data_IF_852023546654
#
_entry.id   IF_852023546654
#
_cell.length_a   1.000
_cell.length_b   1.000
_cell.length_c   1.000
_cell.angle_alpha   90.00
_cell.angle_beta   90.00
_cell.angle_gamma   90.00
#
_symmetry.space_group_name_H-M   'P 1'
#
loop_
_entity.id
_entity.type
_entity.pdbx_description
1 polymer ?
#
# COMPACT_ATOMS: atom_id res chain seq x y z
N UNK A 1 -22.31 -3.19 -5.52
CA UNK A 1 -20.95 -2.57 -6.03
C UNK A 1 -19.81 -3.65 -5.72
N UNK A 2 -19.02 -3.69 -7.33
CA UNK A 2 -18.31 -4.96 -7.59
C UNK A 2 -17.11 -4.74 -6.69
N UNK A 3 -16.64 -6.01 -5.97
CA UNK A 3 -15.35 -5.97 -5.20
C UNK A 3 -14.51 -5.16 -5.56
N UNK A 4 -13.67 -4.62 -4.65
CA UNK A 4 -12.09 -3.50 -4.56
C UNK A 4 -11.28 -4.05 -5.34
N UNK A 5 -11.05 -6.08 -5.29
CA UNK A 5 -10.22 -6.81 -6.14
C UNK A 5 -10.31 -6.31 -7.33
N UNK A 6 -11.64 -5.95 -8.19
CA UNK A 6 -12.01 -6.03 -9.52
C UNK A 6 -12.23 -4.38 -10.09
N UNK A 7 -11.70 -3.86 -9.33
CA UNK A 7 -11.46 -2.23 -9.89
C UNK A 7 -10.68 -1.50 -9.05
N UNK A 8 -9.84 -1.99 -7.73
CA UNK A 8 -8.89 -1.45 -7.34
C UNK A 8 -7.69 -1.59 -8.24
N UNK A 9 -6.62 -0.38 -8.75
CA UNK A 9 -5.24 -0.66 -9.56
C UNK A 9 -4.97 0.91 -9.92
N UNK A 10 -3.79 0.79 -9.50
CA UNK A 10 -3.33 2.17 -10.00
C UNK A 10 -3.23 2.95 -11.21
N UNK A 11 -2.93 4.16 -11.89
CA UNK A 11 -3.19 4.64 -13.15
C UNK A 11 -2.04 4.31 -13.82
N UNK A 12 -2.65 3.33 -14.96
CA UNK A 12 -1.75 2.23 -15.97
C UNK A 12 -0.83 3.46 -16.68
N UNK A 13 -0.28 2.30 -17.49
CA UNK A 13 0.37 3.37 -18.47
C UNK A 13 1.75 4.23 -17.86
N UNK A 14 2.37 4.85 -18.91
CA UNK A 14 3.29 5.84 -18.75
C UNK A 14 3.10 7.39 -18.95
N UNK A 15 1.96 8.08 -19.30
CA UNK A 15 1.56 8.89 -19.37
C UNK A 15 1.98 10.07 -17.81
N UNK A 16 1.97 11.21 -18.11
CA UNK A 16 1.50 12.22 -17.07
C UNK A 16 1.18 11.60 -15.30
N UNK A 17 -0.38 11.36 -15.53
CA UNK A 17 -0.89 11.17 -14.24
C UNK A 17 -1.05 9.05 -14.11
N UNK A 18 0.19 8.64 -14.69
CA UNK A 18 0.17 7.72 -14.61
C UNK A 18 1.10 7.07 -13.43
N UNK A 19 0.99 5.90 -12.37
CA UNK A 19 1.31 5.89 -11.16
C UNK A 19 3.18 5.88 -11.26
N UNK A 20 3.44 5.41 -12.41
CA UNK A 20 4.83 5.25 -13.11
C UNK A 20 5.83 6.92 -12.74
N UNK A 21 4.83 7.49 -13.32
CA UNK A 21 5.20 8.79 -13.26
C UNK A 21 4.95 10.14 -12.08
N UNK A 22 3.71 9.89 -11.48
CA UNK A 22 2.91 10.55 -10.73
C UNK A 22 3.61 9.93 -9.21
N UNK A 23 3.84 9.23 -9.21
CA UNK A 23 3.86 8.56 -7.24
C UNK A 23 5.51 9.08 -6.69
N UNK A 24 5.59 9.71 -6.44
CA UNK A 24 6.53 10.47 -5.55
C UNK A 24 6.93 10.12 -4.80
N UNK A 25 5.92 10.11 -3.37
CA UNK A 25 5.78 9.95 -2.42
C UNK A 25 6.54 8.34 -1.52
N UNK A 26 5.63 7.56 -2.92
CA UNK A 26 6.02 5.70 -2.35
C UNK A 26 7.55 6.24 -2.37
N UNK A 27 8.54 6.48 -3.69
CA UNK A 27 9.88 6.61 -3.97
C UNK A 27 10.50 6.76 -2.65
N UNK A 28 10.04 7.98 -2.26
CA UNK A 28 10.78 8.88 -0.72
C UNK A 28 10.70 7.50 0.49
N UNK A 29 8.97 7.33 0.74
CA UNK A 29 9.39 6.09 1.42
C UNK A 29 10.08 5.11 1.54
N UNK A 30 10.45 4.28 0.67
CA UNK A 30 10.81 3.42 -0.55
C UNK A 30 12.71 3.73 0.09
N UNK A 31 13.00 4.89 -0.54
CA UNK A 31 14.20 5.40 0.00
C UNK A 31 14.57 5.30 1.74
N UNK A 32 13.83 5.49 1.95
CA UNK A 32 14.32 5.94 3.35
C UNK A 32 13.77 4.48 4.38
N UNK A 33 12.83 3.82 3.91
CA UNK A 33 12.50 2.34 4.29
C UNK A 33 13.93 1.31 4.03
N UNK A 34 14.25 1.66 2.61
CA UNK A 34 15.59 0.28 1.87
C UNK A 34 16.04 -0.10 2.92
N UNK A 35 16.73 0.46 4.42
CA UNK A 35 17.36 -0.38 4.78
C UNK A 35 17.00 -1.72 5.81
N UNK A 36 15.80 -1.66 5.84
CA UNK A 36 14.78 -2.83 6.19
C UNK A 36 14.94 -3.76 5.94
N UNK A 37 15.10 -3.44 4.18
CA UNK A 37 15.37 -5.13 3.26
C UNK A 37 16.15 -5.65 3.64
N UNK A 38 17.39 -4.93 3.90
CA UNK A 38 19.08 -5.78 4.07
C UNK A 38 18.49 -6.43 5.34
N UNK A 39 18.31 -5.83 6.67
CA UNK A 39 18.50 -5.97 7.81
C UNK A 39 17.28 -7.35 7.76
N UNK A 40 16.37 -7.17 7.28
CA UNK A 40 15.67 -8.72 7.22
C UNK A 40 15.70 -10.15 6.05
N UNK A 41 16.77 -9.50 5.23
CA UNK A 41 17.43 -10.39 4.87
C UNK A 41 18.59 -11.48 5.35
N UNK A 42 19.57 -10.32 6.23
CA UNK A 42 20.55 -10.49 7.04
C UNK A 42 19.81 -11.43 8.52
N UNK A 43 18.64 -11.00 8.84
CA UNK A 43 17.93 -12.16 9.95
C UNK A 43 17.74 -13.29 9.34
N UNK A 44 16.80 -13.22 8.80
CA UNK A 44 16.38 -14.50 7.45
C UNK A 44 17.77 -15.74 7.17
N UNK A 45 19.01 -14.86 6.73
CA UNK A 45 20.02 -16.13 6.33
C UNK A 45 21.19 -16.49 7.73
N UNK A 46 20.86 -15.12 8.99
CA UNK A 46 21.83 -16.01 10.04
C UNK A 46 21.06 -16.98 10.69
N UNK A 47 19.93 -17.45 11.20
CA UNK A 47 18.45 -17.93 11.15
C UNK A 47 18.45 -19.37 10.56
N UNK A 48 18.53 -19.59 9.35
CA UNK A 48 18.56 -20.02 7.91
C UNK A 48 20.06 -21.46 9.09
N UNK A 49 19.52 -22.87 9.52
CA UNK A 49 20.94 -23.90 9.68
C UNK A 49 21.77 -23.93 8.64
N UNK A 50 22.69 -23.52 9.18
CA UNK A 50 24.05 -23.73 8.78
C UNK A 50 24.57 -24.97 8.21
N UNK A 51 23.91 -25.94 8.74
CA UNK A 51 23.90 -27.54 7.61
C UNK A 51 23.48 -27.75 6.30
N UNK A 52 21.92 -26.92 5.94
CA UNK A 52 21.59 -26.81 5.06
C UNK A 52 21.74 -25.74 4.33
N UNK A 53 22.08 -25.38 3.88
CA UNK A 53 21.87 -23.65 2.82
C UNK A 53 20.68 -23.88 2.17
N UNK A 54 19.62 -22.83 1.76
CA UNK A 54 19.14 -22.27 0.60
C UNK A 54 19.78 -22.52 -0.44
N UNK A 55 19.04 -23.49 -1.66
CA UNK A 55 19.53 -23.46 -2.56
C UNK A 55 18.67 -22.62 -3.48
N UNK A 56 17.52 -22.10 -2.82
CA UNK A 56 16.46 -20.99 -3.67
C UNK A 56 15.76 -20.24 -2.66
N UNK A 57 16.15 -18.94 -2.74
CA UNK A 57 15.30 -18.09 -1.96
C UNK A 57 14.03 -17.32 -2.70
N UNK A 58 12.67 -17.47 -2.71
CA UNK A 58 11.23 -17.09 -2.80
C UNK A 58 11.36 -16.24 -1.80
N UNK A 59 10.55 -14.77 -2.59
CA UNK A 59 10.56 -13.63 -2.55
C UNK A 59 9.90 -13.43 -2.78
N UNK A 60 8.57 -12.35 -2.18
CA UNK A 60 7.47 -11.96 -2.62
C UNK A 60 7.13 -10.38 -2.56
N UNK A 61 6.58 -9.74 -3.61
CA UNK A 61 6.71 -8.48 -3.41
C UNK A 61 4.76 -7.95 -3.91
N UNK A 62 3.99 -8.24 -2.29
CA UNK A 62 2.53 -7.55 -2.35
C UNK A 62 2.60 -6.62 -2.71
N UNK A 63 1.20 -6.00 -4.05
CA UNK A 63 0.86 -4.90 -4.21
C UNK A 63 2.24 -3.72 -5.19
N UNK A 64 2.78 -4.77 -5.58
CA UNK A 64 4.04 -4.44 -6.10
C UNK A 64 3.74 -2.87 -7.36
N UNK A 65 2.33 -2.65 -7.66
CA UNK A 65 1.98 -1.87 -8.43
C UNK A 65 2.70 -1.58 -10.28
N UNK A 66 3.06 -0.80 -10.71
CA UNK A 66 3.94 -0.50 -11.61
C UNK A 66 5.40 0.45 -11.68
N UNK A 67 6.16 0.65 -12.08
CA UNK A 67 7.16 1.38 -12.33
C UNK A 67 8.62 0.99 -11.51
N UNK A 68 9.28 2.10 -11.43
CA UNK A 68 10.48 1.48 -10.74
C UNK A 68 10.99 0.95 -9.53
N UNK A 69 9.73 1.01 -8.55
CA UNK A 69 9.61 0.81 -7.49
C UNK A 69 10.38 -0.79 -7.09
N UNK A 70 9.05 -2.02 -7.96
CA UNK A 70 9.49 -3.31 -7.42
C UNK A 70 10.59 -3.48 -8.15
N UNK A 71 11.37 -2.82 -9.26
CA UNK A 71 12.60 -3.14 -9.69
C UNK A 71 13.82 -2.97 -8.88
N UNK A 72 14.16 -1.77 -7.98
CA UNK A 72 14.68 -1.56 -7.21
C UNK A 72 14.52 -2.16 -5.88
N UNK A 73 13.43 -2.63 -5.41
CA UNK A 73 13.12 -3.40 -3.97
C UNK A 73 13.58 -4.89 -4.22
N UNK A 74 13.67 -5.57 -6.16
CA UNK A 74 14.73 -6.64 -6.51
C UNK A 74 15.96 -6.17 -6.58
N UNK A 75 16.61 -5.48 -6.38
CA UNK A 75 17.75 -5.04 -7.19
C UNK A 75 18.51 -5.00 -5.38
N UNK A 76 17.53 -4.05 -4.13
CA UNK A 76 18.23 -4.40 -2.89
C UNK A 76 17.88 -5.61 -2.56
N UNK A 77 17.15 -6.45 -2.63
CA UNK A 77 16.93 -7.97 -2.01
C UNK A 77 18.49 -8.79 -2.96
N UNK A 78 18.44 -8.89 -4.14
CA UNK A 78 19.59 -9.33 -4.78
C UNK A 78 20.91 -8.82 -4.19
N UNK A 79 21.57 -7.53 -4.36
CA UNK A 79 22.82 -7.07 -3.25
C UNK A 79 22.79 -7.63 -1.98
N UNK A 80 21.22 -7.47 -1.33
CA UNK A 80 21.40 -8.09 0.02
C UNK A 80 21.69 -9.29 0.30
N UNK A 81 20.91 -10.35 -0.58
CA UNK A 81 21.92 -12.02 -0.14
C UNK A 81 23.30 -11.89 -1.19
N UNK A 82 23.97 -11.90 -2.32
CA UNK A 82 24.89 -11.55 -2.50
C UNK A 82 25.67 -10.98 -1.17
N UNK A 83 25.77 -10.02 -0.69
CA UNK A 83 26.73 -9.59 0.35
C UNK A 83 26.67 -10.70 1.24
N UNK A 84 25.26 -11.02 2.02
CA UNK A 84 25.34 -11.78 2.95
C UNK A 84 26.10 -13.38 2.79
N UNK A 85 25.71 -13.76 1.39
CA UNK A 85 26.60 -15.22 1.37
C UNK A 85 27.81 -14.85 1.23
N UNK A 86 28.41 -13.91 0.47
CA UNK A 86 30.07 -13.63 0.04
C UNK A 86 30.30 -13.28 2.04
N UNK A 87 30.11 -13.01 2.85
CA UNK A 87 30.15 -12.64 4.28
C UNK A 87 30.16 -14.43 4.82
N UNK A 88 29.09 -15.22 4.78
CA UNK A 88 29.30 -16.01 4.92
C UNK A 88 30.00 -17.35 4.27
N UNK A 89 30.66 -17.16 3.13
CA UNK A 89 31.20 -18.01 2.16
C UNK A 89 30.67 -18.89 1.75
N UNK A 90 29.40 -18.47 1.33
CA UNK A 90 28.25 -19.81 0.77
C UNK A 90 28.06 -19.23 -0.65
N UNK A 91 27.67 -20.52 -1.50
CA UNK A 91 27.08 -20.07 -2.55
C UNK A 91 25.99 -19.39 -2.69
N UNK A 92 25.78 -18.67 -4.16
CA UNK A 92 24.57 -17.81 -4.53
C UNK A 92 23.20 -18.93 -4.25
N UNK A 93 22.17 -18.80 -3.47
CA UNK A 93 21.31 -19.43 -4.19
C UNK A 93 20.64 -18.83 -5.08
N UNK A 94 19.85 -19.39 -6.02
CA UNK A 94 18.86 -18.98 -6.97
C UNK A 94 17.59 -18.21 -6.28
N UNK A 95 17.73 -17.22 -7.35
CA UNK A 95 16.39 -16.22 -6.36
C UNK A 95 15.18 -16.31 -7.42
N UNK A 96 14.26 -16.61 -6.53
CA UNK A 96 12.76 -16.81 -7.41
C UNK A 96 12.09 -15.59 -6.67
N UNK A 97 11.54 -14.19 -7.74
CA UNK A 97 10.45 -13.30 -7.33
C UNK A 97 9.10 -13.23 -7.98
N UNK A 98 8.08 -13.24 -7.22
CA UNK A 98 6.72 -13.01 -7.15
C UNK A 98 6.28 -11.52 -7.17
N UNK A 99 6.02 -10.88 -8.47
CA UNK A 99 5.64 -9.54 -8.43
C UNK A 99 3.90 -9.60 -8.18
N UNK A 100 3.58 -9.58 -7.12
CA UNK A 100 1.77 -9.67 -7.05
C UNK A 100 1.14 -8.55 -7.17
N UNK A 101 0.01 -8.42 -7.67
CA UNK A 101 -0.96 -7.43 -7.97
C UNK A 101 -2.36 -8.25 -8.10
N UNK A 102 -3.08 -7.30 -8.03
CA UNK A 102 -4.58 -7.45 -8.49
C UNK A 102 -4.66 -7.57 -9.94
N UNK A 103 -5.90 -8.43 -10.58
CA UNK A 103 -5.57 -8.70 -11.90
C UNK A 103 -5.84 -7.46 -12.95
N UNK A 104 -6.25 -6.08 -12.67
CA UNK A 104 -6.44 -5.24 -13.29
C UNK A 104 -4.89 -4.33 -13.56
N UNK A 105 -3.79 -4.48 -12.86
CA UNK A 105 -2.47 -4.02 -12.94
C UNK A 105 -2.09 -4.13 -14.02
N UNK A 106 -1.37 -2.65 -14.54
CA UNK A 106 -0.43 -3.11 -16.05
C UNK A 106 1.01 -3.83 -15.90
N UNK A 107 0.53 -5.60 -15.83
CA UNK A 107 1.85 -6.24 -15.55
C UNK A 107 2.47 -6.32 -17.07
N UNK A 108 1.95 -5.42 -18.01
CA UNK A 108 2.34 -5.63 -19.03
C UNK A 108 3.86 -4.87 -19.26
N UNK A 109 3.24 -3.13 -18.63
CA UNK A 109 4.59 -1.93 -17.76
C UNK A 109 5.48 -2.66 -17.18
N UNK A 110 5.08 -3.61 -16.01
CA UNK A 110 5.54 -4.00 -15.61
C UNK A 110 7.20 -4.90 -15.48
N UNK A 111 6.29 -6.12 -16.89
CA UNK A 111 7.07 -6.90 -17.10
C UNK A 111 8.09 -6.42 -18.35
N UNK A 112 7.84 -5.52 -18.94
CA UNK A 112 8.81 -4.45 -19.88
C UNK A 112 10.01 -3.90 -19.15
N UNK A 113 9.31 -3.49 -17.74
CA UNK A 113 10.61 -2.78 -16.71
C UNK A 113 11.64 -4.03 -16.32
N UNK A 114 11.45 -4.94 -16.22
CA UNK A 114 12.51 -5.96 -15.92
C UNK A 114 13.25 -6.73 -16.68
N UNK A 115 13.76 -6.09 -17.50
CA UNK A 115 15.05 -6.24 -18.66
C UNK A 115 15.86 -4.88 -17.42
N UNK A 116 15.87 -4.16 -16.64
CA UNK A 116 16.80 -3.08 -16.22
C UNK A 116 17.31 -3.92 -15.32
N UNK A 117 16.62 -4.49 -14.64
CA UNK A 117 17.08 -5.78 -13.27
C UNK A 117 18.11 -6.92 -14.32
N UNK A 118 18.07 -7.48 -15.47
CA UNK A 118 18.70 -8.59 -16.11
C UNK A 118 19.52 -8.12 -16.48
N UNK A 119 19.89 -6.41 -17.12
CA UNK A 119 21.09 -6.40 -17.45
C UNK A 119 21.88 -5.52 -16.47
N UNK A 120 21.28 -5.08 -15.23
CA UNK A 120 22.35 -5.10 -14.44
C UNK A 120 22.76 -6.46 -13.34
N UNK A 121 21.87 -7.40 -13.43
CA UNK A 121 22.67 -8.76 -12.60
C UNK A 121 22.52 -9.80 -12.99
N UNK A 122 23.88 -9.97 -14.32
CA UNK A 122 23.41 -10.89 -15.58
C UNK A 122 24.61 -11.90 -15.14
N UNK A 123 24.94 -11.96 -13.98
CA UNK A 123 25.15 -12.36 -13.40
C UNK A 123 25.15 -13.79 -11.82
N UNK A 124 24.22 -13.38 -11.64
CA UNK A 124 23.32 -13.86 -10.75
C UNK A 124 22.15 -14.59 -11.32
N UNK A 125 21.63 -16.36 -10.75
CA UNK A 125 20.40 -17.01 -11.18
C UNK A 125 19.53 -16.12 -10.78
N UNK A 126 18.74 -15.42 -10.99
CA UNK A 126 17.19 -14.89 -10.39
C UNK A 126 16.20 -14.87 -11.91
N UNK A 127 15.15 -15.52 -11.10
CA UNK A 127 13.67 -15.71 -12.14
C UNK A 127 12.58 -14.44 -11.78
N UNK A 128 11.52 -13.96 -12.32
CA UNK A 128 10.77 -13.37 -11.80
C UNK A 128 9.09 -13.76 -12.54
N UNK A 129 8.12 -14.25 -11.52
CA UNK A 129 7.04 -14.29 -11.88
C UNK A 129 6.03 -13.40 -11.26
N UNK A 130 4.77 -13.11 -12.51
CA UNK A 130 3.73 -12.44 -12.07
C UNK A 130 2.95 -13.35 -11.18
N UNK A 131 2.24 -12.74 -10.28
CA UNK A 131 1.22 -13.60 -9.51
C UNK A 131 0.00 -12.71 -8.93
N UNK A 132 -0.55 -12.46 -9.94
CA UNK A 132 -1.96 -11.65 -10.08
C UNK A 132 -3.24 -12.59 -9.04
N UNK A 133 -3.36 -11.66 -8.13
CA UNK A 133 -4.57 -11.99 -7.37
C UNK A 133 -4.34 -10.93 -5.80
N UNK A 134 -5.85 -11.12 -4.85
CA UNK A 134 -5.99 -10.30 -3.94
C UNK A 134 -4.70 -10.93 -2.69
N UNK A 135 -4.18 -10.64 -2.07
CA UNK A 135 -3.12 -10.60 -0.99
C UNK A 135 -3.85 -11.10 0.20
N UNK A 136 -5.25 -10.18 0.47
CA UNK A 136 -6.03 -11.30 1.25
C UNK A 136 -6.50 -12.37 1.63
N UNK A 137 -6.29 -12.85 0.42
CA UNK A 137 -6.63 -14.64 0.50
C UNK A 137 -5.15 -15.60 0.06
N UNK A 138 -4.55 -16.48 0.11
CA UNK A 138 -3.86 -17.17 -0.49
C UNK A 138 -3.14 -17.28 -1.96
N UNK A 139 -2.06 -17.16 -1.72
CA UNK A 139 -1.40 -16.86 -3.36
C UNK A 139 -0.45 -17.57 -3.75
N UNK A 140 0.11 -17.99 -2.56
CA UNK A 140 1.35 -19.35 -2.54
C UNK A 140 1.17 -20.51 -1.66
N UNK A 141 1.74 -21.70 -2.33
CA UNK A 141 1.66 -23.01 -1.58
C UNK A 141 2.14 -22.83 -0.13
N UNK A 142 2.05 -23.83 0.36
CA UNK A 142 2.19 -23.91 2.34
C UNK A 142 4.25 -24.01 1.86
N UNK A 143 4.64 -23.15 3.29
CA UNK A 143 5.84 -23.04 3.83
C UNK A 143 7.14 -23.16 2.26
N UNK A 144 6.64 -21.99 1.30
CA UNK A 144 7.21 -21.77 0.02
C UNK A 144 7.92 -20.09 0.15
N UNK A 145 7.62 -19.70 1.15
CA UNK A 145 8.27 -18.10 0.77
C UNK A 145 9.09 -17.87 1.93
N UNK A 146 10.40 -16.79 1.63
CA UNK A 146 11.21 -16.90 2.53
C UNK A 146 11.26 -15.41 3.11
N UNK A 147 10.92 -14.46 2.08
CA UNK A 147 10.59 -13.20 2.29
C UNK A 147 9.68 -13.26 1.71
N UNK A 148 8.52 -11.86 2.31
CA UNK A 148 7.38 -11.37 2.00
C UNK A 148 7.36 -9.69 2.14
N UNK A 149 7.33 -9.04 1.25
CA UNK A 149 7.73 -7.87 0.78
C UNK A 149 6.21 -7.00 0.71
N UNK A 150 6.03 -5.76 1.47
CA UNK A 150 4.95 -5.16 0.38
C UNK A 150 5.07 -3.73 1.29
N UNK A 151 4.79 -2.59 0.06
CA UNK A 151 4.90 -1.19 0.28
C UNK A 151 3.66 -0.52 -0.31
N UNK A 152 2.84 0.47 0.38
CA UNK A 152 1.96 1.10 0.20
C UNK A 152 1.19 0.36 -0.27
N UNK A 153 0.21 -0.75 0.21
CA UNK A 153 -0.54 -1.48 0.07
C UNK A 153 -1.59 -2.39 0.96
N UNK A 154 -0.85 -2.35 1.80
CA UNK A 154 -1.88 -3.52 3.01
C UNK A 154 -2.50 -2.85 3.47
N UNK A 155 -2.46 -1.04 3.75
CA UNK A 155 -3.97 -0.19 4.07
C UNK A 155 -5.30 -0.16 2.95
N UNK A 156 -4.89 -0.64 1.65
CA UNK A 156 -6.21 -1.00 1.04
C UNK A 156 -7.61 -1.99 1.84
N UNK A 157 -8.08 -2.13 1.67
CA UNK A 157 -9.44 -2.89 2.39
C UNK A 157 -9.54 -3.26 1.36
N UNK A 158 -10.44 -5.39 1.75
CA UNK A 158 -10.59 -6.06 0.57
C UNK A 158 -11.68 -5.97 0.28
N UNK A 159 -12.88 -5.06 0.82
CA UNK A 159 -14.07 -3.96 0.65
C UNK A 159 -14.14 -2.93 1.30
N UNK A 160 -15.25 -2.10 0.69
CA UNK A 160 -15.23 -1.23 1.55
C UNK A 160 -16.83 -1.11 2.42
N UNK A 161 -16.18 -0.85 3.67
CA UNK A 161 -16.99 -1.01 4.90
C UNK A 161 -18.40 -0.98 4.54
N UNK A 162 -18.69 -1.56 5.47
CA UNK A 162 -20.85 -1.05 4.94
C UNK A 162 -21.55 -0.47 5.96
N UNK A 163 -21.40 0.97 5.76
CA UNK A 163 -21.76 1.77 6.28
C UNK A 163 -23.28 2.30 6.26
N UNK A 164 -24.09 1.60 6.93
CA UNK A 164 -25.38 1.92 6.30
C UNK A 164 -26.57 1.85 7.92
N UNK A 165 -27.45 2.39 7.51
CA UNK A 165 -28.31 2.71 8.91
C UNK A 165 -28.69 1.19 8.68
N UNK A 166 -30.36 1.12 9.93
CA UNK A 166 -30.73 -0.47 10.22
C UNK A 166 -31.61 -0.33 8.85
N UNK A 167 -32.19 1.13 8.20
CA UNK A 167 -32.89 1.00 7.13
C UNK A 167 -32.36 0.74 5.80
N UNK A 168 -30.96 0.59 5.44
CA UNK A 168 -30.09 0.39 4.42
C UNK A 168 -29.65 1.44 4.31
N UNK A 169 -29.91 3.10 4.76
CA UNK A 169 -29.73 3.91 3.94
C UNK A 169 -27.98 4.52 4.47
N UNK A 170 -27.38 5.33 3.57
CA UNK A 170 -26.15 5.59 3.91
C UNK A 170 -26.03 6.53 4.86
N UNK A 171 -24.78 6.18 6.00
CA UNK A 171 -24.67 6.90 7.10
C UNK A 171 -23.54 7.62 7.24
N UNK A 172 -22.72 7.78 6.32
CA UNK A 172 -21.46 9.04 5.49
C UNK A 172 -21.57 9.59 4.28
N UNK A 173 -22.91 10.51 4.90
CA UNK A 173 -23.33 11.13 4.02
C UNK A 173 -21.93 12.53 3.45
N UNK A 174 -21.85 12.94 2.42
CA UNK A 174 -21.33 14.04 1.99
C UNK A 174 -19.86 13.82 2.25
N UNK A 175 -19.73 12.40 2.15
CA UNK A 175 -18.12 11.83 2.53
C UNK A 175 -17.59 10.47 1.84
N UNK A 176 -16.53 10.65 1.70
CA UNK A 176 -16.29 8.95 1.06
C UNK A 176 -15.04 8.48 1.91
N UNK A 177 -14.65 8.89 3.04
CA UNK A 177 -14.02 8.14 4.01
C UNK A 177 -14.50 8.77 5.40
N UNK A 178 -13.69 7.85 6.51
CA UNK A 178 -13.93 8.82 7.94
C UNK A 178 -13.63 9.96 7.82
N UNK A 179 -14.35 11.00 8.71
CA UNK A 179 -14.22 12.43 9.02
C UNK A 179 -14.91 12.79 10.35
N UNK A 180 -13.85 13.92 10.70
CA UNK A 180 -14.76 14.49 12.06
C UNK A 180 -16.00 14.67 12.30
N UNK A 181 -16.66 14.70 10.91
CA UNK A 181 -18.34 15.01 11.23
C UNK A 181 -18.86 13.65 10.77
N UNK A 182 -18.11 12.32 10.48
CA UNK A 182 -18.96 11.30 10.86
C UNK A 182 -19.31 10.43 11.89
N UNK A 183 -20.48 10.09 11.75
CA UNK A 183 -20.76 9.29 12.98
C UNK A 183 -20.05 8.13 13.14
N UNK A 184 -19.67 8.10 14.83
CA UNK A 184 -19.06 7.07 15.38
C UNK A 184 -19.12 5.92 14.84
N UNK A 185 -19.91 5.35 14.05
CA UNK A 185 -20.51 4.01 13.59
C UNK A 185 -19.77 4.21 12.28
N UNK A 186 -19.12 4.67 11.99
CA UNK A 186 -18.28 4.85 10.43
C UNK A 186 -17.08 4.41 10.70
N UNK A 187 -16.45 4.92 11.81
CA UNK A 187 -15.58 5.23 12.21
C UNK A 187 -14.71 3.24 12.80
N UNK A 188 -15.66 2.28 13.24
CA UNK A 188 -15.82 1.34 13.93
C UNK A 188 -16.27 0.46 12.86
N UNK A 189 -17.17 0.89 11.17
CA UNK A 189 -17.16 -0.30 10.61
C UNK A 189 -15.89 -0.09 10.09
N UNK A 190 -15.11 1.01 9.65
CA UNK A 190 -13.77 0.96 9.27
C UNK A 190 -12.06 0.33 9.61
N UNK A 191 -12.45 0.27 11.15
CA UNK A 191 -11.73 -0.47 12.19
C UNK A 191 -11.99 -2.10 11.84
N UNK A 192 -13.34 -2.30 12.03
CA UNK A 192 -13.68 -3.87 11.24
C UNK A 192 -13.23 -4.62 10.96
N UNK A 193 -13.13 -3.31 9.36
CA UNK A 193 -12.97 -4.25 8.07
C UNK A 193 -11.04 -4.04 7.88
N UNK A 194 -10.34 -3.70 8.34
CA UNK A 194 -9.12 -3.40 8.51
C UNK A 194 -8.83 -5.01 9.71
N UNK A 195 -9.44 -5.03 10.81
CA UNK A 195 -9.34 -5.89 11.47
C UNK A 195 -9.06 -7.00 10.52
N UNK A 196 -10.36 -7.29 10.01
CA UNK A 196 -10.65 -8.85 9.41
C UNK A 196 -9.46 -9.21 8.44
N UNK A 197 -9.62 -7.89 7.59
CA UNK A 197 -8.24 -7.93 6.40
C UNK A 197 -7.08 -8.12 6.80
N UNK A 198 -6.46 -7.52 7.86
CA UNK A 198 -5.28 -7.85 8.33
C UNK A 198 -4.85 -9.07 8.86
N UNK A 199 -6.12 -9.61 9.64
CA UNK A 199 -5.62 -10.48 10.50
C UNK A 199 -5.81 -12.05 9.43
N UNK A 200 -6.41 -11.66 8.36
CA UNK A 200 -6.43 -12.17 7.11
C UNK A 200 -4.81 -12.65 6.42
N UNK A 201 -4.77 -11.51 6.38
CA UNK A 201 -3.26 -11.16 5.83
C UNK A 201 -2.15 -11.85 6.66
N UNK A 202 -2.47 -12.11 7.77
CA UNK A 202 -1.18 -12.62 8.93
C UNK A 202 -1.10 -13.92 8.69
N UNK A 203 -2.17 -14.46 8.83
CA UNK A 203 -2.90 -16.06 8.88
C UNK A 203 -2.39 -16.66 7.55
N UNK A 204 -2.85 -15.93 6.39
CA UNK A 204 -2.29 -16.77 5.28
C UNK A 204 -1.01 -16.66 4.81
N UNK A 205 -0.13 -15.52 5.08
CA UNK A 205 1.08 -15.21 4.77
C UNK A 205 1.98 -16.11 6.32
N UNK A 206 1.48 -16.19 7.38
CA UNK A 206 2.14 -17.23 8.07
C UNK A 206 1.94 -18.89 7.34
N UNK A 207 1.14 -19.10 6.85
CA UNK A 207 0.34 -20.91 6.08
C UNK A 207 1.93 -20.55 4.93
N UNK A 208 1.93 -19.73 4.36
CA UNK A 208 2.96 -19.50 2.73
C UNK A 208 4.35 -19.37 3.49
N UNK A 209 4.93 -18.84 4.61
CA UNK A 209 6.23 -18.55 5.01
C UNK A 209 7.17 -19.72 5.23
N UNK A 210 8.35 -20.29 4.35
CA UNK A 210 9.25 -21.03 4.83
C UNK A 210 9.33 -21.18 6.92
N UNK A 211 10.21 -21.87 7.11
CA UNK A 211 10.32 -21.76 8.91
C UNK A 211 11.12 -20.64 8.78
N UNK A 212 11.43 -19.92 9.65
CA UNK A 212 12.01 -18.49 9.52
C UNK A 212 11.98 -17.90 8.75
N UNK A 213 11.05 -17.51 8.03
CA UNK A 213 10.75 -16.71 7.31
C UNK A 213 10.67 -15.32 7.40
N UNK A 214 10.31 -14.28 6.87
CA UNK A 214 10.19 -12.89 7.29
C UNK A 214 9.20 -12.08 6.14
N UNK A 215 8.29 -11.03 6.68
CA UNK A 215 7.65 -10.29 6.21
C UNK A 215 7.91 -9.02 6.68
N UNK A 216 7.68 -8.40 5.64
CA UNK A 216 8.37 -6.85 5.48
C UNK A 216 7.15 -5.96 5.16
N UNK A 217 6.09 -5.26 6.30
CA UNK A 217 5.51 -4.19 5.59
C UNK A 217 5.35 -2.80 5.74
N UNK A 218 5.61 -2.10 5.02
CA UNK A 218 5.30 -0.46 4.49
C UNK A 218 4.10 -0.24 4.52
N UNK A 219 3.20 0.39 5.34
CA UNK A 219 1.89 1.01 4.47
C UNK A 219 1.69 2.15 5.15
N UNK A 220 0.24 3.21 4.81
CA UNK A 220 0.31 4.06 5.78
C UNK A 220 -0.64 3.90 6.94
N UNK A 221 -0.07 4.86 8.02
CA UNK A 221 -0.64 4.66 9.43
C UNK A 221 -1.06 6.09 9.67
N UNK A 222 -1.16 6.17 11.03
CA UNK A 222 -1.61 7.15 11.80
C UNK A 222 -0.22 6.87 13.50
N UNK A 223 0.06 8.51 14.18
CA UNK A 223 0.17 8.42 15.49
C UNK A 223 -0.67 8.67 16.19
N UNK A 224 -1.27 9.30 16.06
CA UNK A 224 -2.85 9.73 16.58
C UNK A 224 -3.92 8.31 17.15
N UNK A 225 -3.93 8.96 18.38
CA UNK A 225 -5.40 7.67 18.54
C UNK A 225 -6.47 7.73 18.38
N UNK A 226 -7.10 8.92 17.64
CA UNK A 226 -7.75 9.67 16.77
C UNK A 226 -7.77 9.40 15.70
N UNK A 227 -8.09 8.26 14.77
CA UNK A 227 -8.44 8.09 13.18
C UNK A 227 -8.96 8.96 12.69
N UNK A 228 -9.63 10.05 13.08
CA UNK A 228 -10.03 11.62 12.03
C UNK A 228 -9.41 12.83 12.14
N UNK A 229 -7.79 12.45 12.70
CA UNK A 229 -6.91 13.37 12.39
C UNK A 229 -6.72 13.44 11.09
N UNK A 230 -6.60 15.37 10.76
CA UNK A 230 -5.96 15.88 9.57
C UNK A 230 -5.24 15.37 8.70
N UNK A 231 -3.89 14.21 9.41
CA UNK A 231 -3.20 13.92 8.65
C UNK A 231 -3.51 12.42 8.16
N UNK A 232 -4.34 11.83 8.78
CA UNK A 232 -5.09 10.76 8.12
C UNK A 232 -6.22 11.27 6.93
N UNK A 233 -7.11 11.97 7.52
CA UNK A 233 -8.20 12.52 6.45
C UNK A 233 -8.31 12.99 5.35
N UNK A 234 -7.30 14.15 5.73
CA UNK A 234 -7.43 15.28 4.78
C UNK A 234 -7.51 15.08 3.09
N UNK A 235 -6.66 14.21 2.76
CA UNK A 235 -6.69 13.49 1.14
C UNK A 235 -8.32 13.34 0.82
N UNK A 236 -8.87 12.60 1.61
CA UNK A 236 -10.63 12.01 1.03
C UNK A 236 -11.27 13.06 2.04
N UNK A 237 -11.16 14.04 2.67
CA UNK A 237 -12.38 15.24 2.67
C UNK A 237 -11.89 16.04 1.85
N UNK A 238 -10.92 16.47 1.05
CA UNK A 238 -10.77 17.66 -0.03
C UNK A 238 -11.65 16.43 -1.42
N UNK A 239 -11.38 15.39 -1.43
CA UNK A 239 -12.17 14.45 -2.98
C UNK A 239 -13.59 14.14 -2.11
N UNK A 240 -13.81 14.11 -0.94
CA UNK A 240 -14.97 14.57 -1.10
C UNK A 240 -15.99 15.74 -0.84
N UNK A 241 -15.17 17.03 -0.61
CA UNK A 241 -15.58 18.36 -1.17
C UNK A 241 -15.48 18.75 -2.71
N UNK A 242 -14.52 18.13 -3.34
CA UNK A 242 -14.72 18.39 -4.31
C UNK A 242 -16.25 17.94 -5.38
N UNK A 243 -16.30 16.55 -4.47
CA UNK A 243 -17.40 15.36 -5.08
C UNK A 243 -18.50 16.31 -5.04
N UNK A 244 -18.79 16.71 -3.71
CA UNK A 244 -19.90 17.67 -3.51
C UNK A 244 -20.45 18.74 -4.42
N UNK A 245 -18.98 19.87 -4.43
CA UNK A 245 -18.85 20.54 -5.62
C UNK A 245 -19.50 20.10 -7.03
N UNK A 246 -19.52 19.01 -7.46
CA UNK A 246 -19.88 18.35 -8.04
C UNK A 246 -21.62 17.88 -8.44
N UNK A 247 -21.86 17.82 -7.04
CA UNK A 247 -23.31 17.36 -6.81
C UNK A 247 -23.94 18.42 -6.76
N UNK A 248 -23.49 19.60 -6.17
CA UNK A 248 -23.98 20.99 -6.28
C UNK A 248 -24.58 21.33 -7.98
N UNK A 249 -23.67 21.40 -9.13
CA UNK A 249 -23.53 21.45 -10.28
C UNK A 249 -24.33 20.67 -11.19
N UNK A 250 -25.09 19.21 -10.34
CA UNK A 250 -25.81 18.75 -11.16
C UNK A 250 -25.03 17.68 -11.69
N UNK A 251 -23.56 16.93 -11.95
CA UNK A 251 -22.87 16.63 -12.54
C UNK A 251 -22.48 15.49 -12.30
N UNK A 252 -22.80 15.08 -10.83
CA UNK A 252 -22.84 13.71 -9.95
C UNK A 252 -24.39 13.31 -9.00
N UNK A 253 -24.75 12.15 -9.42
CA UNK A 253 -26.18 11.91 -8.65
C UNK A 253 -25.53 12.21 -6.76
N UNK A 254 -26.30 12.54 -5.85
CA UNK A 254 -25.84 12.52 -4.35
C UNK A 254 -26.07 11.34 -3.81
N UNK A 255 -27.28 10.74 -4.23
CA UNK A 255 -26.81 9.17 -3.84
C UNK A 255 -25.97 8.49 -4.15
N UNK A 256 -24.98 8.70 -5.17
CA UNK A 256 -23.71 8.28 -5.48
C UNK A 256 -22.84 8.62 -4.46
N UNK A 257 -23.02 9.69 -4.43
CA UNK A 257 -21.57 10.35 -3.33
C UNK A 257 -21.70 9.42 -1.64
N UNK A 258 -22.86 9.70 -1.42
CA UNK A 258 -23.43 9.23 -0.09
C UNK A 258 -23.42 7.62 0.08
N UNK A 259 -23.07 6.89 -0.56
CA UNK A 259 -23.16 5.75 -0.59
C UNK A 259 -21.83 4.52 -0.85
N UNK A 260 -21.14 5.52 -1.44
CA UNK A 260 -19.35 5.63 -1.79
C UNK A 260 -18.73 5.68 -0.82
N UNK A 261 -17.98 4.49 -0.40
CA UNK A 261 -16.83 4.85 0.51
C UNK A 261 -15.84 4.12 0.12
N UNK A 262 -14.22 4.58 0.54
CA UNK A 262 -13.18 4.55 0.28
C UNK A 262 -12.90 3.30 0.73
N UNK A 263 -12.45 1.59 0.50
CA UNK A 263 -11.89 0.58 0.93
C UNK A 263 -10.46 0.79 1.57
N UNK A 264 -10.11 1.98 2.59
CA UNK A 264 -8.61 2.07 2.57
C UNK A 264 -8.42 2.84 4.42
N UNK A 265 -7.45 2.11 5.00
CA UNK A 265 -7.34 2.38 6.75
C UNK A 265 -5.88 3.01 6.85
N UNK A 266 -5.90 3.73 7.97
CA UNK A 266 -4.68 4.22 8.51
C UNK A 266 -4.47 3.58 10.14
N UNK A 267 -4.06 2.54 10.24
CA UNK A 267 -4.09 1.51 11.51
C UNK A 267 -3.07 2.80 12.59
N UNK A 268 -3.01 2.48 13.57
CA UNK A 268 -2.23 2.81 14.69
C UNK A 268 -1.22 1.29 15.04
N UNK A 269 -0.14 1.97 15.33
CA UNK A 269 0.88 1.16 16.02
C UNK A 269 0.37 -0.15 16.99
N UNK A 270 -0.27 0.52 17.98
CA UNK A 270 -1.06 -0.38 19.07
C UNK A 270 -2.10 -1.52 18.39
N UNK A 271 -2.55 -0.37 16.98
CA UNK A 271 -3.82 -1.71 16.53
C UNK A 271 -3.03 -2.77 15.64
N UNK A 272 -1.71 -2.59 14.98
CA UNK A 272 -1.16 -3.63 14.44
C UNK A 272 -0.84 -4.54 15.38
N UNK A 273 0.09 -4.28 16.96
CA UNK A 273 0.46 -4.59 17.54
C UNK A 273 -0.28 -5.89 18.70
N UNK A 274 -1.43 -5.23 18.23
CA UNK A 274 -2.69 -6.13 19.01
C UNK A 274 -2.90 -6.96 17.92
N UNK A 275 -3.27 -7.14 16.90
CA UNK A 275 -3.42 -8.17 15.67
C UNK A 275 -2.56 -9.00 15.39
N UNK A 276 -1.78 -8.64 15.74
CA UNK A 276 0.04 -9.72 15.62
C UNK A 276 -0.21 -10.46 16.41
N UNK A 277 -0.27 -10.27 17.81
CA UNK A 277 -0.52 -10.93 19.37
C UNK A 277 -1.44 -11.61 19.19
N UNK A 278 -2.90 -11.37 18.49
CA UNK A 278 -4.12 -11.66 18.21
C UNK A 278 -4.03 -13.17 17.35
N UNK A 279 -3.08 -12.75 16.37
CA UNK A 279 -3.28 -13.93 15.17
C UNK A 279 -2.35 -14.99 15.97
N UNK A 280 -1.29 -14.61 16.12
CA UNK A 280 -0.16 -15.45 17.01
C UNK A 280 0.67 -16.24 16.38
N UNK A 281 0.24 -16.20 14.90
CA UNK A 281 1.82 -17.08 14.08
C UNK A 281 3.00 -16.55 14.08
N UNK A 282 2.65 -15.18 14.36
CA UNK A 282 4.35 -13.87 13.70
C UNK A 282 4.37 -13.67 15.03
N UNK A 283 5.50 -12.90 14.83
CA UNK A 283 6.35 -11.73 15.80
C UNK A 283 7.07 -11.08 15.23
N UNK A 284 6.49 -9.63 16.03
CA UNK A 284 7.52 -8.26 15.41
C UNK A 284 9.26 -8.49 15.84
N UNK A 285 9.49 -8.65 14.91
CA UNK A 285 10.99 -8.13 15.15
C UNK A 285 11.66 -6.57 15.06
N UNK A 286 10.54 -5.88 14.49
CA UNK A 286 10.91 -4.48 14.54
C UNK A 286 9.45 -3.65 13.68
N UNK A 287 9.19 -2.48 14.55
CA UNK A 287 8.28 -1.99 14.38
C UNK A 287 8.66 -0.28 14.57
N UNK A 288 8.13 0.23 13.19
CA UNK A 288 8.95 2.00 13.31
C UNK A 288 8.07 3.11 12.57
N UNK A 289 7.57 4.23 12.65
CA UNK A 289 6.54 5.07 12.05
C UNK A 289 7.68 6.15 11.36
N UNK A 290 7.53 6.07 10.09
CA UNK A 290 7.98 6.99 9.02
C UNK A 290 7.09 7.93 9.38
N UNK A 291 7.77 9.72 9.34
CA UNK A 291 7.12 10.61 8.74
C UNK A 291 7.38 11.67 8.05
N UNK A 292 6.85 12.01 6.70
CA UNK A 292 7.05 12.98 5.95
C UNK A 292 5.88 14.10 5.54
N UNK A 293 6.94 14.99 5.72
CA UNK A 293 6.23 16.50 5.04
C UNK A 293 5.42 16.78 3.60
N UNK A 294 4.29 16.04 3.43
CA UNK A 294 3.52 16.20 2.22
C UNK A 294 3.28 17.44 1.74
N UNK A 295 2.87 18.59 2.68
CA UNK A 295 2.35 20.02 2.35
C UNK A 295 2.85 21.24 3.04
N UNK A 296 2.90 21.91 1.93
CA UNK A 296 3.65 23.34 2.27
C UNK A 296 4.94 23.37 1.82
N UNK A 297 5.38 24.72 2.00
CA UNK A 297 6.77 25.44 0.90
C UNK A 297 7.87 24.17 1.29
N UNK A 298 7.75 23.38 2.33
CA UNK A 298 9.03 22.20 2.21
C UNK A 298 8.02 20.83 2.12
N UNK A 299 7.18 20.58 1.72
CA UNK A 299 6.15 19.65 1.77
C UNK A 299 6.97 18.67 0.39
N UNK A 300 7.09 17.65 0.61
CA UNK A 300 7.53 16.82 -1.31
C UNK A 300 6.92 17.55 -2.07
N UNK A 301 5.48 17.56 -2.19
CA UNK A 301 4.85 18.54 -2.95
C UNK A 301 4.57 19.55 -3.10
N UNK A 302 5.55 20.44 -3.62
CA UNK A 302 5.72 21.75 -3.87
C UNK A 302 4.53 22.78 -4.11
N UNK A 303 3.75 21.97 -4.64
CA UNK A 303 2.34 22.59 -5.45
C UNK A 303 1.31 22.01 -5.48
N UNK A 304 0.19 22.53 -5.13
CA UNK A 304 -1.23 21.86 -5.08
C UNK A 304 -1.71 21.26 -6.64
N UNK A 305 -1.05 21.65 -7.86
CA UNK A 305 -0.85 20.99 -8.94
C UNK A 305 -0.25 19.65 -8.90
N UNK A 306 0.77 19.63 -8.32
CA UNK A 306 1.59 18.14 -8.11
C UNK A 306 1.15 17.04 -6.83
N UNK A 307 0.80 17.44 -6.07
CA UNK A 307 0.09 16.73 -5.08
C UNK A 307 -1.20 16.89 -5.26
N UNK A 308 -2.29 16.92 -5.98
CA UNK A 308 -3.48 16.57 -6.64
C UNK A 308 -3.10 15.57 -7.67
N UNK A 309 -1.73 16.06 -8.43
CA UNK A 309 -1.67 14.89 -9.20
C UNK A 309 -0.96 13.64 -8.81
N UNK A 310 -0.35 13.83 -7.96
CA UNK A 310 0.06 12.48 -7.05
C UNK A 310 -1.12 11.54 -6.37
N UNK A 311 -2.20 12.58 -5.69
CA UNK A 311 -3.70 12.18 -5.52
C UNK A 311 -4.39 10.77 -6.28
N UNK A 312 -4.35 11.78 -7.35
CA UNK A 312 -4.86 11.27 -8.84
C UNK A 312 -4.76 9.80 -9.19
N UNK A 313 -3.06 9.10 -9.18
CA UNK A 313 -2.56 8.68 -9.61
C UNK A 313 -2.47 7.07 -9.02
N UNK A 314 -3.60 7.19 -7.74
CA UNK A 314 -3.84 5.97 -7.18
C UNK A 314 -5.64 5.97 -6.67
N UNK A 315 -5.73 7.02 -6.53
CA UNK A 315 -7.79 7.36 -6.41
C UNK A 315 -8.11 7.21 -7.93
N UNK A 316 -7.58 7.68 -9.17
CA UNK A 316 -8.74 7.79 -10.44
C UNK A 316 -9.09 6.50 -10.40
N UNK A 317 -8.73 5.27 -11.09
CA UNK A 317 -9.48 4.36 -11.23
C UNK A 317 -10.48 3.52 -10.27
N UNK A 318 -10.54 3.94 -9.00
CA UNK A 318 -11.08 3.85 -8.23
C UNK A 318 -12.47 4.85 -8.50
N UNK A 319 -12.24 6.41 -8.35
CA UNK A 319 -13.43 6.85 -8.74
C UNK A 319 -13.88 6.95 -9.49
N UNK A 320 -13.02 6.80 -10.71
CA UNK A 320 -13.93 6.94 -11.95
C UNK A 320 -14.98 5.75 -12.26
N UNK A 321 -14.48 4.62 -11.59
CA UNK A 321 -15.21 3.19 -11.99
C UNK A 321 -16.73 3.69 -11.01
N UNK A 322 -16.43 4.30 -10.14
CA UNK A 322 -17.90 5.50 -9.16
C UNK A 322 -18.77 5.71 -9.94
N UNK A 323 -18.20 6.96 -10.59
CA UNK A 323 -18.38 8.39 -10.75
C UNK A 323 -18.64 8.75 -12.29
N UNK A 324 -17.45 7.76 -13.14
CA UNK A 324 -17.31 8.10 -14.44
C UNK A 324 -16.17 8.90 -14.63
N UNK A 325 -15.55 8.09 -16.18
CA UNK A 325 -14.16 8.53 -16.35
C UNK A 325 -14.14 10.20 -16.84
N UNK A 326 -15.56 10.68 -17.24
CA UNK A 326 -15.42 11.57 -18.00
C UNK A 326 -15.58 13.02 -16.91
N UNK A 327 -16.00 12.37 -15.93
CA UNK A 327 -15.84 13.35 -14.49
C UNK A 327 -14.41 13.73 -13.89
N UNK A 328 -13.44 12.81 -13.94
CA UNK A 328 -12.47 12.59 -13.46
C UNK A 328 -11.32 14.13 -13.56
N UNK A 329 -11.50 14.63 -14.91
CA UNK A 329 -10.77 15.96 -15.14
C UNK A 329 -10.85 17.56 -14.16
N UNK A 330 -12.72 17.25 -14.54
CA UNK A 330 -13.19 18.13 -13.77
C UNK A 330 -13.25 18.16 -11.96
N UNK A 331 -13.05 17.04 -11.36
CA UNK A 331 -13.08 15.89 -10.00
C UNK A 331 -11.88 17.20 -9.72
N UNK A 332 -10.69 16.76 -10.55
CA UNK A 332 -9.13 17.32 -9.50
C UNK A 332 -8.71 18.21 -9.98
N UNK A 333 -9.51 19.08 -10.99
CA UNK A 333 -9.25 20.49 -11.28
C UNK A 333 -10.32 21.04 -10.39
N UNK A 334 -11.13 20.53 -9.38
CA UNK A 334 -11.77 21.46 -8.43
C UNK A 334 -11.11 21.44 -6.88
N UNK A 335 -10.05 19.73 -7.38
CA UNK A 335 -9.46 19.60 -6.13
C UNK A 335 -8.41 19.86 -5.97
N UNK A 336 -7.91 20.64 -7.15
CA UNK A 336 -6.86 21.43 -7.16
C UNK A 336 -6.91 22.88 -6.33
N UNK A 337 -8.29 23.68 -7.21
CA UNK A 337 -8.90 24.51 -6.84
C UNK A 337 -8.95 24.89 -5.30
N UNK A 338 -9.65 23.49 -4.74
CA UNK A 338 -9.58 23.71 -3.21
C UNK A 338 -8.71 23.51 -2.32
N UNK A 339 -7.13 23.19 -2.82
CA UNK A 339 -5.70 22.83 -2.27
C UNK A 339 -5.25 24.53 -2.19
N UNK A 340 -5.50 24.72 -3.78
CA UNK A 340 -4.39 26.36 -3.49
C UNK A 340 -5.57 27.50 -2.79
N UNK A 341 -6.67 26.95 -2.42
CA UNK A 341 -6.78 27.93 -1.31
C UNK A 341 -6.78 27.55 -0.23
N UNK A 342 -6.56 26.05 0.03
CA UNK A 342 -6.11 25.95 1.63
C UNK A 342 -4.95 26.41 1.84
N UNK A 343 -3.91 26.66 0.56
CA UNK A 343 -2.51 26.90 0.77
C UNK A 343 -2.47 28.64 1.12
N UNK A 344 -3.76 28.99 0.59
CA UNK A 344 -3.40 30.61 0.89
C UNK A 344 -3.97 31.14 2.50
N UNK A 345 -4.62 30.25 3.06
CA UNK A 345 -5.27 30.13 4.73
C UNK A 345 -4.16 29.32 5.49
N UNK A 346 -3.11 28.94 5.27
CA UNK A 346 -2.04 28.22 6.34
C UNK A 346 -2.33 27.01 6.49
N UNK A 347 -3.76 26.12 5.90
CA UNK A 347 -3.54 24.93 5.88
C UNK A 347 -3.00 23.83 5.44
N UNK A 348 -2.22 24.31 4.28
CA UNK A 348 -1.11 22.96 3.22
C UNK A 348 -0.16 22.35 4.57
N UNK A 349 -0.13 22.27 5.05
CA UNK A 349 1.11 21.78 5.73
C UNK A 349 0.33 20.56 6.62
N UNK A 350 0.31 18.93 6.39
CA UNK A 350 -0.06 17.89 6.80
C UNK A 350 1.27 17.06 6.45
N UNK A 351 1.21 15.93 7.10
CA UNK A 351 1.95 14.73 6.71
C UNK A 351 1.34 13.29 6.80
N UNK A 352 2.54 12.86 5.78
CA UNK A 352 1.85 11.62 5.83
C UNK A 352 2.84 10.55 6.90
N UNK A 353 2.02 9.84 7.79
CA UNK A 353 2.60 8.61 7.98
C UNK A 353 2.58 7.56 7.72
N UNK A 354 3.47 6.67 7.62
CA UNK A 354 3.96 5.37 7.65
C UNK A 354 4.23 4.72 8.42
N UNK A 355 4.14 3.53 8.70
CA UNK A 355 4.32 2.32 9.62
C UNK A 355 5.54 1.09 9.25
N UNK A 356 6.50 0.75 9.04
CA UNK A 356 7.05 -0.20 8.39
C UNK A 356 7.48 -0.91 10.49
N UNK A 357 6.89 -2.27 9.73
CA UNK A 357 7.06 -3.55 10.64
C UNK A 357 7.64 -5.02 9.59
N UNK A 358 8.90 -5.40 10.65
CA UNK A 358 9.25 -6.48 10.47
C UNK A 358 8.53 -7.79 10.94
N UNK A 359 7.94 -8.97 10.61
CA UNK A 359 7.35 -9.86 10.78
C UNK A 359 8.05 -11.05 10.64
N UNK A 360 8.63 -11.97 11.65
CA UNK A 360 8.88 -13.43 11.85
C UNK A 360 7.81 -14.58 11.67
N UNK A 361 8.02 -15.61 10.87
CA UNK A 361 7.51 -16.71 11.22
C UNK A 361 7.87 -17.04 12.53
N UNK A 362 6.76 -17.44 13.68
CA UNK A 362 7.18 -18.52 14.82
C UNK A 362 7.22 -19.69 14.82
N UNK A 363 8.24 -20.27 15.32
CA UNK A 363 8.56 -22.10 15.46
C UNK A 363 7.38 -22.67 16.26
N UNK A 364 6.56 -23.22 15.45
CA UNK A 364 5.20 -23.52 15.95
C UNK A 364 5.85 -24.96 16.43
#
# INVERSE_FOLDING_TARGET
MEAVKDVLCMNNGVGENSYVKAEALTIKVMAITKPIVPKAVQSLFTETDHSIPLQVVNVADLGCAVGPQPLEFMSTVIESILKKCGEMGREMPEIQFFLNDLVGNDFNTLFKGLSVVQEKYKKVSWFAMGAPGSFHGRLFPRNSMHLVYSCYSVHWLSEAPKITNEAGLPLNKGKIYMSKTSPPAVTKAYLSQFQEDFSSLLKFRSQELAPNGRVVLIFNGRQTADPTNKDTCYTWDLLAEALSYLVSQGLVDEGKLDSFNVPYYNPSQEEIKYLVDKEGSLTIEFIDTIELEIGGPNGYWSSPESRIRGHRCFTEPLLSHQFGERLMDKLYDKATQILVEDYKHGKEATKNIGIAVVLKKKKL
#
